data_IF_426807606667
#
_entry.id   IF_426807606667
#
_cell.length_a   1.000
_cell.length_b   1.000
_cell.length_c   1.000
_cell.angle_alpha   90.00
_cell.angle_beta   90.00
_cell.angle_gamma   90.00
#
_symmetry.space_group_name_H-M   'P 1'
#
loop_
_entity.id
_entity.type
_entity.pdbx_description
1 polymer ?
#
# COMPACT_ATOMS: atom_id res chain seq x y z
N UNK A 1 -36.03 -13.59 2.12
CA UNK A 1 -34.53 -13.23 1.65
C UNK A 1 -34.43 -11.83 2.71
N UNK A 2 -33.20 -11.75 3.29
CA UNK A 2 -32.33 -11.03 3.57
C UNK A 2 -31.05 -11.10 4.66
N UNK A 3 -30.17 -11.70 4.03
CA UNK A 3 -28.89 -11.39 4.43
C UNK A 3 -28.20 -10.73 3.51
N UNK A 4 -28.02 -9.29 4.23
CA UNK A 4 -26.92 -8.39 3.04
C UNK A 4 -25.59 -9.24 4.06
N UNK A 5 -25.08 -9.16 3.38
CA UNK A 5 -23.73 -9.11 3.70
C UNK A 5 -23.11 -8.38 4.79
N UNK A 6 -22.73 -8.82 5.71
CA UNK A 6 -22.10 -7.62 6.43
C UNK A 6 -20.66 -7.58 5.62
N UNK A 7 -20.62 -6.57 5.02
CA UNK A 7 -19.56 -5.78 3.81
C UNK A 7 -18.31 -5.66 4.93
N UNK A 8 -17.16 -6.49 4.41
CA UNK A 8 -16.22 -6.56 4.75
C UNK A 8 -15.84 -4.85 4.26
N UNK A 9 -15.62 -3.84 5.94
CA UNK A 9 -14.22 -2.88 5.59
C UNK A 9 -13.60 -3.03 6.19
N UNK A 10 -12.59 -2.34 5.82
CA UNK A 10 -11.15 -2.25 6.27
C UNK A 10 -11.53 -1.19 7.33
N UNK A 11 -11.06 -1.33 8.53
CA UNK A 11 -10.73 -0.21 9.27
C UNK A 11 -9.46 0.21 9.34
N UNK A 12 -9.82 1.50 8.65
CA UNK A 12 -8.41 2.32 8.06
C UNK A 12 -8.17 3.02 8.87
N UNK A 13 -7.94 3.10 10.21
CA UNK A 13 -7.44 3.62 11.49
C UNK A 13 -6.20 2.74 11.85
N UNK A 14 -6.78 1.18 11.74
CA UNK A 14 -5.76 0.30 12.18
C UNK A 14 -5.26 0.18 11.25
N UNK A 15 -5.22 0.39 9.82
CA UNK A 15 -4.21 -0.10 8.87
C UNK A 15 -3.39 1.30 8.47
N UNK A 16 -3.83 2.46 8.93
CA UNK A 16 -3.05 3.71 9.30
C UNK A 16 -1.75 3.40 10.00
N UNK A 17 -2.10 2.89 11.32
CA UNK A 17 -1.86 2.55 12.46
C UNK A 17 -0.67 1.66 12.12
N UNK A 18 -0.75 0.34 11.73
CA UNK A 18 0.28 -0.26 10.96
C UNK A 18 1.17 -0.07 9.77
N UNK A 19 0.45 0.48 9.09
CA UNK A 19 1.52 1.28 7.98
C UNK A 19 2.54 2.43 8.60
N UNK A 20 1.93 2.96 8.96
CA UNK A 20 2.87 3.95 10.02
C UNK A 20 4.27 3.68 11.20
N UNK A 21 3.84 2.43 11.49
CA UNK A 21 4.48 1.60 12.21
C UNK A 21 6.40 1.22 11.12
N UNK A 22 5.62 0.42 10.37
CA UNK A 22 6.30 0.14 9.17
C UNK A 22 7.07 0.98 8.19
N UNK A 23 6.75 2.31 8.25
CA UNK A 23 7.42 3.64 7.25
C UNK A 23 8.69 3.89 8.58
N UNK A 24 8.22 4.19 9.72
CA UNK A 24 8.68 4.34 10.44
C UNK A 24 10.08 3.46 10.90
N UNK A 25 9.81 2.05 10.80
CA UNK A 25 10.89 0.82 10.72
C UNK A 25 11.33 0.68 9.48
N UNK A 26 10.82 1.44 7.81
CA UNK A 26 11.97 1.89 7.02
C UNK A 26 13.14 2.44 7.17
N UNK A 27 12.37 3.69 7.29
CA UNK A 27 13.33 4.70 8.07
C UNK A 27 14.39 5.01 8.49
N UNK A 28 13.79 3.64 9.60
CA UNK A 28 15.29 3.55 10.97
C UNK A 28 15.99 3.09 10.01
N UNK A 29 15.26 1.70 9.25
CA UNK A 29 16.80 0.51 9.15
C UNK A 29 17.01 0.18 7.20
N UNK A 30 16.27 1.17 6.98
CA UNK A 30 16.83 0.94 5.34
C UNK A 30 17.28 2.32 4.50
N UNK A 31 18.00 2.76 5.37
CA UNK A 31 18.48 4.35 5.23
C UNK A 31 19.20 4.60 3.80
N UNK A 32 19.88 3.46 2.93
CA UNK A 32 20.45 3.37 1.53
C UNK A 32 19.53 3.35 0.78
N UNK A 33 18.31 2.75 1.10
CA UNK A 33 17.60 2.58 0.08
C UNK A 33 16.55 3.70 -0.10
N UNK A 34 16.72 4.80 0.67
CA UNK A 34 15.79 6.42 0.53
C UNK A 34 16.69 7.78 0.46
N UNK A 35 17.57 7.40 -1.08
CA UNK A 35 18.70 8.44 -1.34
C UNK A 35 17.93 9.84 -1.21
N UNK A 36 16.33 10.12 -1.27
CA UNK A 36 15.65 11.79 -1.26
C UNK A 36 15.22 11.85 0.30
N UNK A 37 15.67 11.17 1.61
CA UNK A 37 15.21 11.07 2.93
C UNK A 37 13.77 11.37 2.72
N UNK A 38 13.23 10.88 1.96
CA UNK A 38 11.29 11.42 2.19
C UNK A 38 10.83 10.04 3.20
N UNK A 39 10.39 10.99 4.07
CA UNK A 39 10.12 10.02 5.53
C UNK A 39 8.47 9.98 5.75
N UNK A 40 7.95 9.43 4.82
CA UNK A 40 6.44 9.06 4.46
C UNK A 40 5.79 9.41 3.62
N UNK A 41 4.16 9.46 3.45
CA UNK A 41 3.66 9.39 2.00
C UNK A 41 2.01 9.56 2.41
N UNK A 42 0.82 8.94 1.02
CA UNK A 42 -0.08 9.36 1.59
C UNK A 42 -0.83 7.45 1.19
N UNK A 43 -1.45 7.14 2.36
CA UNK A 43 -2.61 6.07 2.44
C UNK A 43 -3.73 6.43 1.99
N UNK A 44 -4.14 5.77 0.54
CA UNK A 44 -5.52 5.91 0.25
C UNK A 44 -6.68 4.17 0.34
N UNK A 45 -7.69 4.36 0.46
CA UNK A 45 -8.38 2.99 0.47
C UNK A 45 -9.41 3.49 -0.17
N UNK A 46 -9.88 3.16 -1.45
CA UNK A 46 -11.57 3.21 -2.17
C UNK A 46 -11.85 1.81 -1.76
N UNK A 47 -13.16 2.07 -1.36
CA UNK A 47 -14.33 0.89 -0.80
C UNK A 47 -14.91 0.05 -2.45
N UNK A 48 -15.20 -1.08 -2.03
CA UNK A 48 -16.35 -1.72 -3.63
C UNK A 48 -17.66 -0.57 -3.74
N UNK A 49 -17.62 0.17 -2.69
CA UNK A 49 -18.35 1.24 -2.43
C UNK A 49 -18.29 2.74 -3.55
N UNK A 50 -16.81 2.51 -3.58
CA UNK A 50 -16.35 4.02 -4.34
C UNK A 50 -15.97 5.11 -3.22
N UNK A 51 -16.63 4.95 -1.68
CA UNK A 51 -16.43 5.44 -0.49
C UNK A 51 -14.60 5.88 -0.84
N UNK A 52 -13.92 6.81 -0.07
CA UNK A 52 -12.54 7.15 0.13
C UNK A 52 -12.08 7.80 1.00
N UNK A 53 -10.94 6.87 1.70
CA UNK A 53 -10.68 7.16 2.84
C UNK A 53 -9.12 7.02 2.58
N UNK A 54 -8.08 8.49 3.22
CA UNK A 54 -6.76 9.02 2.62
C UNK A 54 -6.00 9.57 4.05
N UNK A 55 -5.10 9.31 4.22
CA UNK A 55 -4.15 10.18 5.08
C UNK A 55 -2.94 10.17 4.60
N UNK A 56 -2.37 11.22 5.78
CA UNK A 56 -0.87 11.15 5.32
C UNK A 56 -0.36 10.25 6.58
N UNK A 57 1.58 9.64 6.33
CA UNK A 57 1.66 8.92 7.07
C UNK A 57 3.16 9.56 7.18
N UNK A 58 4.08 9.03 8.16
CA UNK A 58 5.07 9.39 8.29
C UNK A 58 5.49 11.26 8.85
N UNK A 59 5.95 11.83 7.73
CA UNK A 59 6.47 12.98 7.55
C UNK A 59 5.66 13.83 7.12
N UNK A 60 4.57 13.19 6.05
CA UNK A 60 4.17 13.78 5.08
C UNK A 60 2.15 13.88 5.99
N UNK A 61 1.53 15.48 5.82
CA UNK A 61 0.11 15.62 6.58
C UNK A 61 -0.43 16.21 5.41
N UNK A 62 -1.93 15.98 5.92
CA UNK A 62 -3.02 16.98 4.97
C UNK A 62 -1.96 18.12 4.62
N UNK A 63 -1.32 19.10 5.40
CA UNK A 63 -1.29 20.05 5.15
C UNK A 63 0.11 20.41 4.88
N UNK A 64 0.86 19.20 4.21
CA UNK A 64 1.78 19.51 3.39
C UNK A 64 1.81 19.87 1.91
N UNK A 65 2.41 20.33 1.05
CA UNK A 65 2.41 20.87 -0.30
C UNK A 65 2.40 19.62 -0.58
N UNK A 66 3.14 18.81 -0.94
CA UNK A 66 3.36 17.56 -1.71
C UNK A 66 2.10 16.70 -1.37
N UNK A 67 0.85 16.87 -0.64
CA UNK A 67 0.18 15.66 -0.09
C UNK A 67 -0.64 16.02 -1.08
N UNK A 68 -1.70 16.57 -2.07
CA UNK A 68 -2.48 16.57 -3.12
C UNK A 68 -1.67 16.23 -3.87
N UNK A 69 -0.51 15.99 -4.44
CA UNK A 69 -0.25 15.27 -5.67
C UNK A 69 0.14 13.77 -5.45
N UNK A 70 0.68 13.49 -4.41
CA UNK A 70 1.09 12.33 -3.59
C UNK A 70 -1.13 11.92 -3.52
N UNK A 71 -1.56 12.13 -2.97
CA UNK A 71 -2.90 11.72 -3.06
C UNK A 71 -3.14 11.35 -4.53
N UNK A 72 -3.04 12.37 -5.75
CA UNK A 72 -3.13 11.99 -7.21
C UNK A 72 -2.77 10.64 -7.26
N UNK A 73 -1.28 10.95 -7.13
CA UNK A 73 -0.50 9.24 -7.68
C UNK A 73 -1.33 8.50 -7.21
N UNK A 74 -1.76 8.15 -5.57
CA UNK A 74 -2.49 7.06 -5.04
C UNK A 74 -3.73 6.83 -5.48
N UNK A 75 -4.71 7.89 -6.26
CA UNK A 75 -5.92 7.45 -6.68
C UNK A 75 -5.36 6.75 -8.55
N UNK A 76 -4.58 7.56 -8.90
CA UNK A 76 -4.14 6.86 -10.19
C UNK A 76 -3.48 5.43 -10.55
N UNK A 77 -2.81 4.76 -9.22
CA UNK A 77 -2.45 3.53 -8.56
C UNK A 77 -3.56 2.58 -8.71
N UNK A 78 -4.77 3.09 -7.93
CA UNK A 78 -6.53 2.43 -7.45
C UNK A 78 -6.97 2.17 -8.92
N UNK A 79 -6.68 3.51 -10.07
CA UNK A 79 -7.23 3.16 -11.16
C UNK A 79 -6.53 1.99 -12.12
N UNK A 80 -5.42 1.91 -12.01
CA UNK A 80 -4.68 0.65 -13.14
C UNK A 80 -5.05 -0.63 -12.11
N UNK A 81 -5.35 -0.90 -11.39
CA UNK A 81 -6.54 -1.76 -10.77
C UNK A 81 -7.79 -2.16 -12.11
N UNK A 82 -7.01 -2.57 -13.09
CA UNK A 82 -8.32 -2.89 -13.53
C UNK A 82 -9.34 -4.04 -13.53
N UNK A 83 -10.61 -4.06 -13.54
CA UNK A 83 -11.55 -5.46 -13.71
C UNK A 83 -11.75 -6.46 -14.60
N UNK A 84 -11.98 -8.00 -13.96
CA UNK A 84 -12.68 -8.37 -13.00
C UNK A 84 -11.83 -8.43 -11.58
N UNK A 85 -11.68 -7.72 -10.81
CA UNK A 85 -11.30 -7.69 -9.18
C UNK A 85 -12.06 -8.80 -8.48
N UNK A 86 -11.83 -9.81 -8.72
CA UNK A 86 -12.99 -11.15 -8.20
C UNK A 86 -11.78 -11.26 -6.94
N UNK A 87 -10.67 -11.05 -6.54
CA UNK A 87 -9.60 -11.64 -5.99
C UNK A 87 -8.51 -11.04 -5.56
N UNK A 88 -7.98 -10.87 -4.71
CA UNK A 88 -6.54 -10.17 -4.10
C UNK A 88 -5.40 -10.41 -5.41
N UNK A 89 -5.46 -8.65 -5.67
CA UNK A 89 -4.75 -8.60 -6.98
C UNK A 89 -3.91 -7.25 -6.67
N UNK A 90 -2.52 -7.07 -7.20
CA UNK A 90 -1.52 -5.85 -7.22
C UNK A 90 -0.89 -5.44 -8.86
N UNK A 91 -1.20 -3.82 -8.70
CA UNK A 91 -0.70 -3.51 -9.82
C UNK A 91 0.31 -3.72 -10.53
N UNK A 92 1.47 -4.29 -9.87
CA UNK A 92 2.56 -4.47 -10.59
C UNK A 92 2.71 -5.71 -12.27
N UNK A 93 1.37 -6.10 -11.78
CA UNK A 93 1.62 -6.94 -12.88
C UNK A 93 1.26 -6.33 -14.48
N UNK A 94 0.73 -5.46 -14.22
CA UNK A 94 0.71 -4.58 -15.09
C UNK A 94 1.85 -3.32 -14.95
N UNK A 95 2.54 -3.00 -14.70
CA UNK A 95 3.97 -2.15 -14.73
C UNK A 95 4.63 -2.21 -15.71
N UNK A 96 4.29 -0.74 -16.38
CA UNK A 96 4.81 -0.74 -17.66
C UNK A 96 5.70 1.08 -17.28
N UNK A 97 7.04 1.48 -16.53
CA UNK A 97 7.18 2.74 -16.74
C UNK A 97 6.88 3.67 -17.64
N UNK A 98 7.33 3.15 -19.00
CA UNK A 98 7.28 3.92 -20.15
C UNK A 98 5.98 4.02 -20.65
N UNK A 99 4.65 3.39 -20.06
CA UNK A 99 3.42 4.06 -20.29
C UNK A 99 2.86 4.71 -19.22
N UNK A 100 3.79 5.10 -17.92
CA UNK A 100 3.34 5.60 -16.57
C UNK A 100 2.17 4.73 -15.97
N UNK A 101 2.48 3.71 -15.90
CA UNK A 101 1.73 2.83 -15.14
C UNK A 101 2.62 1.96 -14.50
N UNK A 102 2.54 2.79 -13.05
CA UNK A 102 3.62 2.42 -11.26
C UNK A 102 2.90 0.92 -10.98
N UNK A 103 3.91 0.34 -10.03
CA UNK A 103 2.90 -0.49 -9.07
C UNK A 103 3.02 0.19 -8.14
N UNK A 104 2.36 -0.43 -6.99
CA UNK A 104 1.77 -0.03 -5.72
C UNK A 104 0.44 -0.03 -5.10
N UNK A 105 -0.45 -0.46 -5.95
CA UNK A 105 -1.76 -0.66 -6.12
C UNK A 105 -1.96 -2.02 -5.59
N UNK A 106 -2.87 -2.21 -4.51
CA UNK A 106 -3.44 -3.80 -4.04
C UNK A 106 -4.77 -3.66 -3.87
N UNK A 107 -5.96 -4.63 -4.62
CA UNK A 107 -6.90 -4.82 -4.12
C UNK A 107 -7.06 -6.16 -3.32
N UNK A 108 -8.25 -5.91 -2.38
CA UNK A 108 -8.32 -6.35 -1.18
C UNK A 108 -9.55 -6.94 -1.33
N UNK A 109 -9.72 -7.75 -2.43
CA UNK A 109 -11.15 -8.63 -2.68
C UNK A 109 -12.15 -8.04 -2.44
N UNK A 110 -13.00 -8.24 -1.57
CA UNK A 110 -14.20 -7.72 -0.77
C UNK A 110 -14.16 -6.43 0.08
N UNK A 111 -12.95 -5.96 -0.15
CA UNK A 111 -12.75 -5.06 1.04
C UNK A 111 -12.48 -3.63 0.37
N UNK A 112 -12.13 -3.99 -1.05
CA UNK A 112 -11.96 -2.40 -1.83
C UNK A 112 -10.42 -2.40 -2.60
N UNK A 113 -10.28 -1.83 -2.59
CA UNK A 113 -8.57 -1.17 -3.25
C UNK A 113 -7.77 -0.46 -2.25
N UNK A 114 -6.08 -0.82 -2.01
CA UNK A 114 -5.66 0.25 -1.26
C UNK A 114 -4.29 0.82 -1.80
N UNK A 115 -3.85 1.81 -1.96
CA UNK A 115 -2.62 2.57 -2.47
C UNK A 115 -1.88 3.36 -1.17
N UNK A 116 -0.41 3.02 -1.34
CA UNK A 116 0.55 4.00 -0.51
C UNK A 116 1.27 4.55 -2.10
N UNK A 117 1.82 5.98 -1.64
CA UNK A 117 2.96 6.45 -2.36
C UNK A 117 3.35 7.56 -2.00
N UNK A 118 4.60 8.09 -1.77
CA UNK A 118 5.59 8.82 -1.43
C UNK A 118 7.40 8.61 -1.03
N UNK A 119 7.35 7.39 -0.32
CA UNK A 119 8.74 6.37 -0.68
C UNK A 119 8.72 6.05 -2.38
N UNK A 120 10.24 5.63 -2.13
CA UNK A 120 10.43 5.05 -3.57
C UNK A 120 9.66 3.56 -3.53
N UNK A 121 9.29 3.01 -5.19
CA UNK A 121 8.10 2.34 -5.12
C UNK A 121 8.66 1.03 -4.44
N UNK A 122 8.90 0.44 -4.23
CA UNK A 122 9.22 -0.51 -3.65
C UNK A 122 9.22 -0.86 -2.08
N UNK A 123 9.18 0.51 -1.23
CA UNK A 123 9.04 0.41 -0.12
C UNK A 123 7.78 0.82 0.19
N UNK A 124 7.06 1.89 -0.60
CA UNK A 124 5.50 1.97 -0.74
C UNK A 124 4.78 0.65 -0.60
N UNK A 125 4.94 -0.90 -1.88
CA UNK A 125 4.64 -1.71 -1.01
C UNK A 125 4.97 -2.75 -0.22
N UNK A 126 6.23 -2.47 0.03
CA UNK A 126 7.03 -3.04 1.54
C UNK A 126 5.61 -2.88 2.63
N UNK A 127 5.77 -1.38 2.95
CA UNK A 127 5.22 -0.76 4.36
C UNK A 127 3.78 -1.28 4.00
N UNK A 128 3.02 -1.09 3.01
CA UNK A 128 2.09 -1.29 2.79
C UNK A 128 1.69 -2.87 2.96
N UNK A 129 2.41 -3.66 2.70
CA UNK A 129 1.94 -5.41 3.06
C UNK A 129 2.08 -5.66 4.03
N UNK A 130 3.00 -4.79 4.83
CA UNK A 130 3.47 -5.18 6.39
C UNK A 130 2.02 -4.10 7.34
N UNK A 131 1.26 -3.38 6.67
CA UNK A 131 0.23 -2.68 7.12
C UNK A 131 -1.00 -3.73 7.05
N UNK A 132 -1.31 -4.39 6.09
CA UNK A 132 -1.85 -5.32 5.37
C UNK A 132 -1.84 -6.51 6.42
N UNK A 133 -0.89 -7.41 6.32
CA UNK A 133 -0.49 -8.26 6.80
C UNK A 133 -0.97 -8.06 9.11
N UNK A 134 0.11 -7.20 9.19
CA UNK A 134 -0.78 -6.27 10.63
C UNK A 134 -2.65 -7.12 11.21
N UNK A 135 -2.52 -6.31 10.25
CA UNK A 135 -4.00 -6.29 10.19
C UNK A 135 -5.05 -7.28 9.40
N UNK A 136 -4.11 -8.22 9.34
CA UNK A 136 -4.90 -9.95 9.61
C UNK A 136 -6.05 -9.17 7.81
N UNK A 137 -5.57 -8.59 6.92
CA UNK A 137 -6.37 -7.86 5.80
C UNK A 137 -6.33 -8.95 4.58
N UNK A 138 -4.58 -9.58 4.56
CA UNK A 138 -4.30 -10.31 3.76
C UNK A 138 -3.98 -11.53 4.55
N UNK A 139 -3.43 -13.02 3.81
CA UNK A 139 -2.82 -14.07 3.66
C UNK A 139 -1.40 -13.92 3.52
N UNK A 140 -0.43 -14.92 4.36
CA UNK A 140 0.64 -15.02 3.99
C UNK A 140 1.20 -15.84 2.37
N UNK A 141 0.16 -16.08 1.52
CA UNK A 141 0.53 -16.57 0.68
C UNK A 141 -0.02 -15.66 -0.35
N UNK A 142 -1.14 -14.55 0.04
CA UNK A 142 -1.23 -13.75 -1.55
C UNK A 142 0.15 -12.93 -1.26
N UNK A 143 1.03 -12.58 0.27
CA UNK A 143 2.20 -11.28 0.07
C UNK A 143 3.47 -11.89 -0.73
N UNK A 144 3.34 -13.23 -0.33
CA UNK A 144 4.61 -14.37 -1.10
C UNK A 144 4.42 -14.10 -2.77
N UNK A 145 3.27 -13.93 -2.92
CA UNK A 145 3.14 -14.05 -4.47
C UNK A 145 3.12 -13.05 -5.05
N UNK A 146 2.55 -11.60 -4.18
CA UNK A 146 2.66 -10.08 -5.07
C UNK A 146 4.23 -9.49 -4.83
N UNK A 147 4.94 -10.28 -3.64
CA UNK A 147 6.69 -9.70 -3.28
C UNK A 147 7.33 -10.47 -4.68
N UNK A 148 7.12 -11.68 -5.23
CA UNK A 148 7.60 -12.60 -5.87
C UNK A 148 7.27 -12.34 -7.23
N UNK A 149 6.32 -11.05 -7.83
CA UNK A 149 5.87 -10.42 -9.09
C UNK A 149 6.88 -8.72 -8.72
N UNK A 150 7.40 -8.25 -7.46
CA UNK A 150 7.39 -7.39 -7.69
C UNK A 150 9.37 -7.12 -7.73
N UNK A 151 9.50 -8.50 -7.50
CA UNK A 151 11.10 -8.58 -6.68
C UNK A 151 11.47 -7.91 -5.33
N UNK A 152 10.21 -8.19 -4.40
CA UNK A 152 10.22 -7.36 -3.17
C UNK A 152 10.93 -7.98 -1.97
N UNK A 153 10.88 -9.00 -2.30
CA UNK A 153 10.61 -9.90 -0.89
C UNK A 153 11.84 -9.57 0.28
N UNK A 154 13.27 -9.28 -0.19
CA UNK A 154 14.10 -8.67 0.95
C UNK A 154 13.79 -7.61 1.67
N UNK A 155 13.55 -6.41 0.85
CA UNK A 155 12.79 -5.31 1.50
C UNK A 155 11.59 -5.27 2.87
N UNK A 156 10.86 -6.32 2.19
CA UNK A 156 9.51 -6.42 2.82
C UNK A 156 9.89 -7.67 4.48
N UNK A 157 10.71 -8.16 4.22
CA UNK A 157 11.56 -9.03 5.09
C UNK A 157 12.37 -8.43 6.19
N UNK A 158 13.17 -7.37 5.87
CA UNK A 158 14.12 -6.47 6.52
C UNK A 158 12.57 -5.18 7.33
N UNK A 159 11.74 -4.95 6.64
CA UNK A 159 10.87 -4.11 7.40
C UNK A 159 10.04 -4.91 8.59
N UNK A 160 9.44 -5.66 7.95
CA UNK A 160 8.56 -6.66 8.84
C UNK A 160 9.56 -7.15 10.35
N UNK A 161 10.39 -7.40 9.63
CA UNK A 161 11.03 -8.64 10.82
C UNK A 161 12.20 -7.50 11.64
N UNK A 162 12.16 -6.03 11.31
CA UNK A 162 13.07 -5.06 11.97
C UNK A 162 14.73 -5.43 11.79
N UNK A 163 15.14 -6.65 10.69
CA UNK A 163 16.38 -6.87 10.79
C UNK A 163 16.92 -6.56 9.24
N UNK A 164 18.54 -5.67 9.01
CA UNK A 164 18.61 -5.24 7.75
C UNK A 164 20.01 -6.49 7.98
N UNK A 165 20.48 -7.36 7.05
CA UNK A 165 21.66 -8.01 7.26
C UNK A 165 22.41 -7.31 6.05
#
# INVERSE_FOLDING_TARGET
MKNMSKLCEIDFLALHGAVERAVASYIRICKDADPNEISGGVLLHRSNRGVEKHTGVGTITQKSELYNDLLSTARRLIEQLVPPLKYHMTSYQNRDPEKGLLGGGLNISCMGKVAMTGLPELANEACLMCGLVQCDLVSDTFVTKALNISDNTALYECIHKGAWR
#
